data_IF_443991687985
#
_entry.id   IF_443991687985
#
_cell.length_a   1.000
_cell.length_b   1.000
_cell.length_c   1.000
_cell.angle_alpha   90.00
_cell.angle_beta   90.00
_cell.angle_gamma   90.00
#
_symmetry.space_group_name_H-M   'P 1'
#
loop_
_entity.id
_entity.type
_entity.pdbx_description
1 polymer ?
#
# COMPACT_ATOMS: atom_id res chain seq x y z
N UNK A 1 -9.04 5.92 -4.12
CA UNK A 1 -7.97 5.28 -4.96
C UNK A 1 -7.56 4.34 -3.82
N UNK A 2 -7.65 4.29 -2.52
CA UNK A 2 -7.73 3.83 -1.21
C UNK A 2 -8.65 2.20 -1.46
N UNK A 3 -10.02 2.58 -1.27
CA UNK A 3 -10.89 1.49 -1.07
C UNK A 3 -11.18 0.83 -2.71
N UNK A 4 -10.97 0.97 -4.39
CA UNK A 4 -10.22 0.46 -5.48
C UNK A 4 -9.51 -0.27 -4.74
N UNK A 5 -7.88 -0.29 -4.25
CA UNK A 5 -7.11 -0.60 -3.73
C UNK A 5 -7.56 -2.00 -2.89
N UNK A 6 -7.77 -1.80 -1.77
CA UNK A 6 -8.88 -3.05 -0.91
C UNK A 6 -9.78 -3.75 -1.70
N UNK A 7 -10.59 -2.97 -2.31
CA UNK A 7 -11.27 -4.18 -3.17
C UNK A 7 -10.80 -5.10 -4.04
N UNK A 8 -9.71 -4.70 -4.82
CA UNK A 8 -8.84 -5.58 -5.26
C UNK A 8 -8.07 -7.04 -4.82
N UNK A 9 -7.15 -6.03 -3.28
CA UNK A 9 -7.12 -7.09 -2.48
C UNK A 9 -7.91 -7.74 -1.88
N UNK A 10 -8.61 -7.71 -1.68
CA UNK A 10 -9.68 -8.47 -0.96
C UNK A 10 -10.24 -10.04 -2.36
N UNK A 11 -10.37 -9.35 -3.44
CA UNK A 11 -10.59 -9.70 -4.76
C UNK A 11 -9.69 -11.61 -4.95
N UNK A 12 -8.51 -10.38 -5.27
CA UNK A 12 -6.97 -11.81 -4.66
C UNK A 12 -7.18 -12.48 -3.59
N UNK A 13 -7.92 -12.50 -2.62
CA UNK A 13 -7.69 -13.23 -1.11
C UNK A 13 -8.68 -14.36 -1.43
N UNK A 14 -9.89 -13.83 -2.41
CA UNK A 14 -11.04 -14.81 -2.40
C UNK A 14 -10.53 -16.19 -2.80
N UNK A 15 -11.05 -17.46 -2.50
CA UNK A 15 -10.43 -18.72 -2.30
C UNK A 15 -10.92 -19.40 -3.98
N UNK A 16 -11.52 -18.95 -4.41
CA UNK A 16 -12.19 -19.21 -5.94
C UNK A 16 -10.86 -19.17 -6.87
N UNK A 17 -10.05 -18.04 -6.29
CA UNK A 17 -8.99 -16.91 -7.05
C UNK A 17 -7.77 -17.74 -6.70
N UNK A 18 -8.06 -18.13 -5.48
CA UNK A 18 -6.86 -18.95 -5.02
C UNK A 18 -6.05 -20.33 -5.62
N UNK A 19 -7.00 -20.57 -6.64
CA UNK A 19 -6.09 -21.62 -7.61
C UNK A 19 -4.68 -21.38 -8.38
N UNK A 20 -4.38 -20.42 -8.06
CA UNK A 20 -3.06 -19.80 -9.27
C UNK A 20 -2.25 -19.40 -7.42
N UNK A 21 -1.95 -20.42 -6.41
CA UNK A 21 -0.95 -20.02 -5.49
C UNK A 21 0.60 -19.08 -5.78
N UNK A 22 0.72 -19.27 -6.62
CA UNK A 22 2.04 -18.60 -6.85
C UNK A 22 2.42 -16.94 -7.90
N UNK A 23 1.30 -17.21 -8.63
CA UNK A 23 1.15 -15.83 -8.98
C UNK A 23 0.28 -14.77 -8.23
N UNK A 24 -0.80 -15.38 -7.83
CA UNK A 24 -1.80 -14.47 -6.77
C UNK A 24 -0.37 -13.81 -5.89
N UNK A 25 0.25 -15.10 -4.88
CA UNK A 25 0.93 -14.71 -4.30
C UNK A 25 1.94 -13.59 -4.26
N UNK A 26 3.00 -13.11 -5.47
CA UNK A 26 3.91 -12.71 -6.21
C UNK A 26 2.96 -11.13 -6.50
N UNK A 27 1.69 -11.32 -6.62
CA UNK A 27 0.94 -10.28 -6.99
C UNK A 27 0.29 -9.34 -5.81
N UNK A 28 0.18 -10.03 -4.52
CA UNK A 28 -0.02 -9.76 -3.34
C UNK A 28 0.86 -8.91 -2.58
N UNK A 29 2.47 -9.44 -2.72
CA UNK A 29 2.81 -9.18 -2.65
C UNK A 29 3.63 -7.84 -3.11
N UNK A 30 3.65 -7.56 -4.69
CA UNK A 30 3.82 -6.15 -5.07
C UNK A 30 2.71 -5.19 -4.86
N UNK A 31 1.65 -5.59 -4.77
CA UNK A 31 0.58 -4.86 -4.50
C UNK A 31 1.47 -4.10 -2.92
N UNK A 32 1.21 -5.18 -2.15
CA UNK A 32 0.96 -4.71 -0.41
C UNK A 32 2.00 -4.26 -0.48
N UNK A 33 3.60 -4.34 -0.80
CA UNK A 33 4.98 -3.76 -0.59
C UNK A 33 4.87 -2.30 -1.39
N UNK A 34 4.50 -2.39 -2.58
CA UNK A 34 4.20 -0.79 -3.47
C UNK A 34 3.76 0.32 -2.70
N UNK A 35 1.94 -0.34 -2.30
CA UNK A 35 1.62 0.49 -1.37
C UNK A 35 2.06 1.18 0.21
N UNK A 36 2.68 0.16 0.88
CA UNK A 36 3.37 0.59 1.89
C UNK A 36 4.25 1.44 1.78
N UNK A 37 5.00 1.39 0.08
CA UNK A 37 5.80 2.42 -0.11
C UNK A 37 5.38 3.85 0.01
N UNK A 38 4.14 3.50 -0.82
CA UNK A 38 3.35 5.33 -1.26
C UNK A 38 2.58 5.82 0.19
N UNK A 39 2.36 5.00 1.22
CA UNK A 39 1.17 5.16 2.56
C UNK A 39 3.09 6.12 3.45
N UNK A 40 4.49 5.75 3.02
CA UNK A 40 5.58 5.92 4.14
C UNK A 40 5.23 7.74 3.28
N UNK A 41 5.43 8.01 1.94
CA UNK A 41 5.38 9.31 1.25
C UNK A 41 4.58 10.26 2.23
N UNK A 42 3.03 9.50 2.00
CA UNK A 42 2.13 10.61 2.20
C UNK A 42 2.10 11.07 3.81
N UNK A 43 2.69 9.88 4.62
CA UNK A 43 2.31 10.10 6.11
C UNK A 43 3.86 10.93 6.28
N UNK A 44 4.86 11.35 4.80
CA UNK A 44 5.87 12.75 5.40
C UNK A 44 5.21 13.45 4.81
N UNK A 45 4.11 13.68 4.11
CA UNK A 45 3.47 14.84 3.47
C UNK A 45 2.91 15.53 4.61
N UNK A 46 2.08 14.47 5.16
CA UNK A 46 0.81 14.91 6.62
C UNK A 46 1.79 15.27 7.84
N UNK A 47 3.17 15.01 7.85
CA UNK A 47 4.06 15.51 9.16
C UNK A 47 4.62 16.58 8.68
N UNK A 48 4.82 16.93 7.63
CA UNK A 48 5.71 18.44 6.73
C UNK A 48 4.42 19.62 6.76
N UNK A 49 3.59 19.21 6.57
CA UNK A 49 2.71 20.26 6.34
C UNK A 49 1.60 20.43 7.22
N UNK A 50 1.66 19.48 8.91
CA UNK A 50 0.85 19.44 9.98
C UNK A 50 -0.60 19.10 9.83
N UNK A 51 -0.77 18.46 8.11
CA UNK A 51 -2.32 17.76 7.80
C UNK A 51 -2.49 16.85 8.09
N UNK A 52 -2.96 16.36 9.46
CA UNK A 52 -3.71 15.06 9.68
C UNK A 52 -4.75 14.59 9.08
N UNK A 53 -4.57 13.37 8.71
CA UNK A 53 -6.10 13.17 7.85
C UNK A 53 -6.42 11.43 8.95
N UNK A 54 -7.09 11.27 9.57
CA UNK A 54 -7.56 10.14 10.33
C UNK A 54 -7.51 9.31 9.47
N UNK A 55 -8.76 9.02 8.75
CA UNK A 55 -9.16 8.26 7.67
C UNK A 55 -7.89 7.45 6.80
N UNK A 56 -7.13 8.85 6.20
CA UNK A 56 -5.37 7.81 5.92
C UNK A 56 -4.66 7.37 6.61
N UNK A 57 -4.26 7.73 8.05
CA UNK A 57 -3.75 7.10 8.78
C UNK A 57 -4.43 5.90 9.41
N UNK A 58 -5.56 5.95 9.74
CA UNK A 58 -6.08 4.89 10.12
C UNK A 58 -6.09 3.48 8.39
N UNK A 59 -6.15 3.85 7.29
CA UNK A 59 -5.90 2.63 6.46
C UNK A 59 -4.60 2.36 6.21
N UNK A 60 -3.54 3.20 6.25
CA UNK A 60 -1.76 3.11 6.29
C UNK A 60 -1.37 2.15 7.51
N UNK A 61 -2.56 2.48 8.84
CA UNK A 61 -2.17 1.21 9.88
C UNK A 61 -2.38 -0.07 9.64
N UNK A 62 -3.55 -0.16 9.08
CA UNK A 62 -4.29 -1.11 8.46
C UNK A 62 -3.64 -1.88 7.60
N UNK A 63 -3.14 -1.02 6.26
CA UNK A 63 -1.72 -2.04 5.82
C UNK A 63 -0.04 -2.49 6.29
N UNK A 64 -0.31 -1.41 6.97
CA UNK A 64 1.16 -2.02 7.93
C UNK A 64 0.98 -3.51 8.55
N UNK A 65 -0.59 -3.93 9.12
CA UNK A 65 -0.49 -5.12 10.00
C UNK A 65 -0.45 -5.46 8.91
N UNK A 66 -1.13 -5.65 7.56
CA UNK A 66 -1.34 -6.83 7.10
C UNK A 66 -0.12 -6.98 6.30
N UNK A 67 0.64 -5.90 6.19
CA UNK A 67 1.97 -6.27 5.39
C UNK A 67 2.93 -7.03 6.52
N UNK A 68 2.66 -6.64 7.62
CA UNK A 68 3.69 -7.20 8.97
C UNK A 68 3.25 -8.91 9.15
N UNK A 69 1.80 -8.86 9.16
CA UNK A 69 1.38 -10.50 9.02
C UNK A 69 1.82 -11.22 7.97
N UNK A 70 1.93 -10.80 6.90
CA UNK A 70 2.42 -11.73 5.58
C UNK A 70 3.53 -11.36 5.28
N UNK A 71 4.03 -10.55 6.11
CA UNK A 71 5.73 -10.33 6.06
C UNK A 71 6.74 -11.83 6.09
N UNK A 72 6.62 -12.77 6.89
CA UNK A 72 7.16 -14.03 7.10
C UNK A 72 6.64 -14.79 5.77
N UNK A 73 6.01 -15.16 4.71
CA UNK A 73 5.57 -15.52 3.79
C UNK A 73 5.59 -15.30 2.54
N UNK A 74 6.03 -13.79 2.46
CA UNK A 74 6.42 -13.04 0.96
C UNK A 74 8.07 -13.04 0.59
N UNK A 75 8.04 -12.94 -0.33
CA UNK A 75 9.48 -12.80 -1.10
C UNK A 75 10.23 -11.41 -0.27
N UNK A 76 11.16 -11.49 0.32
CA UNK A 76 11.68 -10.09 0.84
C UNK A 76 12.38 -9.21 -0.13
N UNK A 77 12.87 -9.95 -1.33
CA UNK A 77 13.34 -9.39 -2.76
C UNK A 77 12.41 -8.41 -3.47
N UNK A 78 11.58 -9.41 -3.76
CA UNK A 78 10.37 -9.12 -4.45
C UNK A 78 9.32 -7.62 -3.58
N UNK A 79 9.52 -8.11 -2.25
CA UNK A 79 8.74 -6.80 -1.21
C UNK A 79 9.81 -5.48 -1.47
N UNK A 80 10.86 -5.53 -1.59
CA UNK A 80 12.11 -4.55 -1.21
C UNK A 80 11.55 -4.07 -3.07
N UNK A 81 12.14 -4.82 -3.85
CA UNK A 81 11.92 -3.61 -5.39
C UNK A 81 10.57 -3.17 -5.19
N UNK A 82 9.67 -3.50 -5.28
CA UNK A 82 7.84 -3.55 -5.92
C UNK A 82 7.86 -1.93 -4.47
N UNK A 83 8.53 -2.21 -3.09
CA UNK A 83 8.15 -0.72 -2.29
C UNK A 83 8.86 0.02 -2.68
N UNK A 84 10.37 0.00 -3.00
CA UNK A 84 11.14 1.32 -4.33
C UNK A 84 10.09 1.51 -5.32
N UNK A 85 9.52 0.97 -5.89
CA UNK A 85 8.79 1.21 -7.26
C UNK A 85 7.76 1.93 -7.03
N UNK A 86 6.92 1.65 -5.62
CA UNK A 86 5.40 2.47 -5.22
C UNK A 86 6.30 3.97 -4.51
N UNK A 87 7.25 3.76 -4.08
CA UNK A 87 7.95 5.62 -3.50
C UNK A 87 8.60 6.20 -5.03
N UNK A 88 8.52 5.23 -5.66
CA UNK A 88 9.31 6.00 -6.90
C UNK A 88 8.10 6.78 -8.05
N UNK A 89 6.93 5.55 -7.61
CA UNK A 89 5.87 6.04 -8.50
C UNK A 89 4.93 7.15 -7.83
N UNK A 90 4.88 7.46 -6.59
CA UNK A 90 4.43 8.10 -5.62
C UNK A 90 5.34 10.00 -5.77
N UNK A 91 6.43 9.35 -5.98
CA UNK A 91 7.38 11.15 -6.00
C UNK A 91 7.45 11.40 -7.36
N UNK A 92 6.48 10.63 -8.33
CA UNK A 92 6.90 10.89 -9.60
C UNK A 92 5.55 11.76 -10.40
N UNK A 93 4.21 10.93 -9.45
CA UNK A 93 3.01 11.49 -9.88
C UNK A 93 2.14 11.85 -8.69
N UNK A 94 2.72 12.09 -7.96
CA UNK A 94 2.16 13.00 -6.52
C UNK A 94 1.81 14.49 -6.85
N UNK A 95 1.02 15.37 -6.88
CA UNK A 95 0.73 16.34 -7.02
C UNK A 95 -0.11 17.00 -5.62
N UNK A 96 1.00 17.22 -4.67
CA UNK A 96 0.28 17.40 -3.19
C UNK A 96 -0.25 18.63 -3.26
N UNK A 97 -1.88 18.75 -2.60
CA UNK A 97 -2.65 19.68 -2.53
C UNK A 97 -3.05 19.72 -1.39
N UNK A 98 -2.62 21.21 -0.72
CA UNK A 98 -2.83 21.47 0.89
C UNK A 98 -4.19 21.98 1.09
N UNK A 99 -4.99 21.25 0.51
CA UNK A 99 -6.79 21.89 0.38
C UNK A 99 -7.25 21.45 2.00
N UNK A 100 -7.42 22.04 2.75
CA UNK A 100 -8.00 21.64 3.87
C UNK A 100 -9.93 21.08 3.70
N UNK A 101 -9.78 20.41 3.69
CA UNK A 101 -11.37 19.77 3.54
C UNK A 101 -11.86 20.59 4.99
N UNK A 102 -12.89 21.89 5.20
CA UNK A 102 -13.30 21.73 6.19
C UNK A 102 -14.35 21.05 5.85
#
# INVERSE_FOLDING_TARGET
IGILFMAVLLLLTIPAVASYKTLVGHLRTMMLAGAMGGEVILFRFQVVNETFCPFCLAFGLCLLIIFAVNFSVMNKYLAGASFLAGIGAFLLFFQGSVLPLY
#
